data_IF_137698780079
#
_entry.id   IF_137698780079
#
_cell.length_a   1.000
_cell.length_b   1.000
_cell.length_c   1.000
_cell.angle_alpha   90.00
_cell.angle_beta   90.00
_cell.angle_gamma   90.00
#
_symmetry.space_group_name_H-M   'P 1'
#
loop_
_entity.id
_entity.type
_entity.pdbx_description
1 polymer ?
#
# COMPACT_ATOMS: atom_id res chain seq x y z
N UNK A 1 -19.33 -20.01 -14.06
CA UNK A 1 -19.17 -19.03 -12.87
C UNK A 1 -20.63 -20.37 -12.30
N UNK A 2 -20.46 -20.70 -10.77
CA UNK A 2 -21.38 -21.51 -9.98
C UNK A 2 -22.70 -20.22 -9.85
N UNK A 3 -23.53 -21.24 -10.11
CA UNK A 3 -25.53 -20.45 -9.37
C UNK A 3 -25.06 -20.14 -8.18
N UNK A 4 -24.36 -20.32 -7.55
CA UNK A 4 -24.07 -19.83 -6.09
C UNK A 4 -23.44 -18.82 -5.96
N UNK A 5 -22.34 -18.75 -6.63
CA UNK A 5 -21.83 -17.32 -6.80
C UNK A 5 -22.53 -16.51 -7.57
N UNK A 6 -23.25 -16.57 -8.64
CA UNK A 6 -24.15 -15.40 -8.79
C UNK A 6 -25.39 -15.16 -7.91
N UNK A 7 -25.94 -15.94 -7.20
CA UNK A 7 -26.75 -15.50 -6.16
C UNK A 7 -25.69 -14.58 -5.14
N UNK A 8 -24.73 -14.80 -4.77
CA UNK A 8 -24.19 -13.85 -3.97
C UNK A 8 -23.66 -13.06 -4.42
N UNK A 9 -23.13 -12.33 -5.79
CA UNK A 9 -23.17 -11.20 -6.51
C UNK A 9 -24.76 -10.71 -6.27
N UNK A 10 -25.50 -11.03 -6.80
CA UNK A 10 -27.05 -10.75 -6.79
C UNK A 10 -27.35 -9.98 -5.29
N UNK A 11 -27.51 -10.43 -4.15
CA UNK A 11 -27.54 -10.46 -3.06
C UNK A 11 -26.48 -9.01 -2.73
N UNK A 12 -25.46 -8.93 -2.75
CA UNK A 12 -24.31 -8.29 -2.53
C UNK A 12 -24.85 -7.26 -3.35
N UNK A 13 -25.23 -7.38 -4.48
CA UNK A 13 -25.54 -5.78 -5.28
C UNK A 13 -27.06 -4.90 -4.55
N UNK A 14 -27.60 -6.20 -4.16
CA UNK A 14 -29.19 -5.86 -3.79
C UNK A 14 -29.15 -5.13 -2.35
N UNK A 15 -28.63 -5.67 -1.59
CA UNK A 15 -28.05 -5.46 -0.25
C UNK A 15 -27.51 -4.17 0.13
N UNK A 16 -26.25 -3.68 -1.15
CA UNK A 16 -25.93 -2.34 -1.43
C UNK A 16 -26.42 -1.41 -1.86
N UNK A 17 -26.99 -1.71 -2.56
CA UNK A 17 -28.76 -0.76 -3.08
C UNK A 17 -29.37 -0.62 -1.70
N UNK A 18 -29.56 -1.09 -1.24
CA UNK A 18 -30.36 -0.50 -0.21
C UNK A 18 -30.32 0.09 0.60
N UNK A 19 -28.69 -0.07 1.42
CA UNK A 19 -28.15 0.36 2.35
C UNK A 19 -27.66 2.04 2.02
N UNK A 20 -27.52 2.29 0.44
CA UNK A 20 -27.00 3.63 0.12
C UNK A 20 -28.12 4.40 -0.05
N UNK A 21 -29.58 3.69 -0.61
CA UNK A 21 -31.04 4.48 -0.43
C UNK A 21 -31.58 4.86 1.06
N UNK A 22 -30.70 4.27 1.90
CA UNK A 22 -31.10 4.39 3.62
C UNK A 22 -30.19 5.69 3.82
N UNK A 23 -28.91 5.91 3.13
CA UNK A 23 -27.87 6.97 3.40
C UNK A 23 -26.84 6.55 4.20
N UNK A 24 -26.80 5.18 4.19
CA UNK A 24 -25.73 3.81 4.94
C UNK A 24 -24.73 4.11 4.37
N UNK A 25 -23.53 4.51 4.35
CA UNK A 25 -22.67 3.91 3.44
C UNK A 25 -21.72 2.68 4.17
N UNK A 26 -22.44 1.67 4.21
CA UNK A 26 -22.31 0.65 4.77
C UNK A 26 -21.65 -0.48 3.63
N UNK A 27 -20.10 -0.90 3.38
CA UNK A 27 -19.56 -2.04 2.21
C UNK A 27 -19.23 -3.23 3.09
N UNK A 28 -19.15 -3.34 4.05
CA UNK A 28 -19.37 -4.59 5.15
C UNK A 28 -20.59 -5.38 5.03
N UNK A 29 -21.26 -5.15 5.39
CA UNK A 29 -23.03 -5.99 5.24
C UNK A 29 -22.62 -6.44 3.93
N UNK A 30 -22.81 -6.11 3.11
CA UNK A 30 -23.28 -6.29 1.32
C UNK A 30 -22.51 -7.63 1.48
N UNK A 31 -20.73 -7.11 1.56
CA UNK A 31 -19.64 -8.49 1.23
C UNK A 31 -19.90 -9.54 2.12
N UNK A 32 -20.31 -9.26 3.77
CA UNK A 32 -20.54 -10.54 4.75
C UNK A 32 -21.95 -11.11 4.64
N UNK A 33 -22.94 -10.91 3.64
CA UNK A 33 -23.63 -11.41 3.20
C UNK A 33 -23.53 -12.50 2.10
N UNK A 34 -22.69 -12.49 1.34
CA UNK A 34 -21.73 -12.69 -0.22
C UNK A 34 -21.36 -13.68 0.62
N UNK A 35 -20.65 -13.47 1.27
CA UNK A 35 -19.52 -14.75 2.53
C UNK A 35 -20.18 -15.92 2.70
N UNK A 36 -21.24 -15.73 3.50
CA UNK A 36 -22.36 -16.39 4.22
C UNK A 36 -22.49 -17.31 2.87
N UNK A 37 -23.13 -16.46 1.71
CA UNK A 37 -23.79 -17.50 0.53
C UNK A 37 -22.49 -18.38 0.00
N UNK A 38 -21.68 -17.46 -0.40
CA UNK A 38 -19.97 -18.21 -1.50
C UNK A 38 -19.01 -18.13 -0.42
N UNK A 39 -18.61 -18.86 -0.02
CA UNK A 39 -17.42 -18.65 0.73
C UNK A 39 -15.93 -18.31 -0.07
N UNK A 40 -15.99 -18.86 -1.21
CA UNK A 40 -15.20 -18.67 -2.39
C UNK A 40 -15.32 -17.45 -3.82
N UNK A 41 -16.06 -16.50 -2.66
CA UNK A 41 -16.72 -15.54 -3.83
C UNK A 41 -15.61 -14.75 -4.57
N UNK A 42 -14.40 -13.85 -3.75
CA UNK A 42 -13.57 -13.25 -4.06
C UNK A 42 -12.73 -14.40 -5.06
N UNK A 43 -12.46 -15.25 -5.13
CA UNK A 43 -11.29 -15.97 -5.74
C UNK A 43 -12.07 -16.30 -7.17
N UNK A 44 -13.73 -16.37 -6.88
CA UNK A 44 -14.09 -16.69 -8.30
C UNK A 44 -14.09 -15.32 -8.92
N UNK A 45 -14.50 -14.13 -8.41
CA UNK A 45 -14.82 -12.69 -8.99
C UNK A 45 -13.30 -12.18 -9.04
N UNK A 46 -12.02 -12.40 -8.80
CA UNK A 46 -10.75 -11.56 -8.92
C UNK A 46 -10.58 -12.67 -9.99
N UNK A 47 -10.99 -13.67 -10.73
CA UNK A 47 -10.23 -14.85 -11.47
C UNK A 47 -9.60 -13.58 -12.73
N UNK A 48 -8.99 -13.53 -13.55
CA UNK A 48 -8.42 -13.03 -14.52
C UNK A 48 -8.06 -11.33 -14.48
N UNK A 49 -8.37 -11.28 -13.15
CA UNK A 49 -7.97 -9.54 -12.90
C UNK A 49 -6.36 -9.67 -11.83
N UNK A 50 -5.30 -8.47 -12.72
CA UNK A 50 -4.24 -8.69 -11.83
C UNK A 50 -4.33 -7.48 -10.52
N UNK A 51 -4.29 -7.99 -9.68
CA UNK A 51 -4.30 -7.54 -8.03
C UNK A 51 -2.78 -6.60 -7.73
N UNK A 52 -3.07 -5.11 -7.58
CA UNK A 52 -2.23 -4.86 -6.60
C UNK A 52 -2.29 -4.12 -5.58
N UNK A 53 -1.85 -4.62 -4.24
CA UNK A 53 -2.74 -4.75 -3.01
C UNK A 53 -1.35 -3.53 -2.18
N UNK A 54 -1.93 -2.78 -1.54
CA UNK A 54 -1.86 -1.47 -0.80
C UNK A 54 -1.86 -1.51 0.87
N UNK A 55 -0.55 -2.14 1.38
CA UNK A 55 -0.77 -2.43 3.38
C UNK A 55 0.20 -1.46 3.95
N UNK A 56 0.18 -1.44 5.14
CA UNK A 56 1.18 -0.95 6.62
C UNK A 56 0.69 -0.28 6.93
N UNK A 57 0.90 0.53 8.31
CA UNK A 57 0.34 1.21 8.99
C UNK A 57 0.20 2.59 8.54
N UNK A 58 0.91 3.21 7.92
CA UNK A 58 0.88 4.55 7.38
C UNK A 58 0.69 5.05 5.87
N UNK A 59 0.02 5.67 5.52
CA UNK A 59 0.24 6.36 4.03
C UNK A 59 -0.18 5.32 2.77
N UNK A 60 -0.89 4.01 3.17
CA UNK A 60 -1.80 3.25 2.63
C UNK A 60 -2.83 4.26 1.53
N UNK A 61 -3.55 4.90 1.51
CA UNK A 61 -4.66 5.43 1.00
C UNK A 61 -4.01 6.77 -0.12
N UNK A 62 -2.80 7.37 0.54
CA UNK A 62 -2.37 8.28 -0.53
C UNK A 62 -1.65 7.52 -1.45
N UNK A 63 -0.76 6.76 -1.16
CA UNK A 63 0.28 5.53 -2.46
C UNK A 63 -0.68 4.89 -3.17
N UNK A 64 -2.07 4.28 -2.86
CA UNK A 64 -2.92 4.00 -3.35
C UNK A 64 -3.42 4.85 -4.33
N UNK A 65 -3.78 5.66 -4.12
CA UNK A 65 -4.35 7.02 -4.55
C UNK A 65 -3.35 7.76 -5.97
N UNK A 66 -2.14 7.52 -5.66
CA UNK A 66 -0.77 7.86 -6.89
C UNK A 66 -0.54 6.28 -7.37
N UNK A 67 -0.82 5.60 -6.96
CA UNK A 67 -0.53 4.47 -8.16
C UNK A 67 -1.83 4.46 -8.92
N UNK A 68 -3.38 4.91 -8.21
CA UNK A 68 -4.81 5.00 -9.05
C UNK A 68 -4.43 6.08 -9.97
N UNK A 69 -3.62 7.09 -9.94
CA UNK A 69 -3.07 8.00 -10.65
C UNK A 69 -2.84 7.54 -11.75
N UNK A 70 -1.44 6.76 -11.45
CA UNK A 70 -0.54 5.91 -12.72
C UNK A 70 -1.39 5.34 -13.62
N UNK A 71 -2.42 4.36 -12.78
CA UNK A 71 -3.44 3.76 -13.69
C UNK A 71 -4.04 3.99 -14.37
N UNK A 72 -4.52 5.29 -14.30
CA UNK A 72 -5.46 6.40 -15.37
C UNK A 72 -4.97 7.04 -16.69
N UNK A 73 -3.59 7.23 -16.34
CA UNK A 73 -2.84 8.07 -17.08
C UNK A 73 -2.08 7.12 -18.02
N UNK A 74 -2.15 5.82 -17.90
CA UNK A 74 -1.69 4.48 -18.56
C UNK A 74 -2.71 4.02 -19.06
N UNK A 75 -4.11 4.79 -18.86
CA UNK A 75 -5.07 4.04 -20.11
C UNK A 75 -5.74 2.85 -19.45
N UNK A 76 -5.30 2.18 -18.25
CA UNK A 76 -5.49 0.81 -17.82
C UNK A 76 -6.89 1.04 -17.42
N UNK A 77 -7.93 -0.17 -17.52
CA UNK A 77 -9.22 -0.49 -17.08
C UNK A 77 -8.96 -1.02 -15.62
N UNK A 78 -8.74 -0.66 -14.93
CA UNK A 78 -8.86 -0.71 -13.45
C UNK A 78 -10.08 -0.27 -12.22
N UNK A 79 -10.39 -0.88 -11.10
CA UNK A 79 -10.92 -0.23 -10.01
C UNK A 79 -10.69 -0.53 -9.13
N UNK A 80 -11.16 0.26 -7.74
CA UNK A 80 -10.05 0.46 -6.10
C UNK A 80 -11.59 0.68 -5.28
N UNK A 81 -10.78 0.08 -4.06
CA UNK A 81 -11.42 0.30 -2.75
C UNK A 81 -11.42 1.30 -2.43
N UNK A 82 -12.14 2.26 -2.87
CA UNK A 82 -12.22 3.58 -2.37
C UNK A 82 -13.00 3.86 -0.77
N UNK A 83 -12.46 4.68 -0.02
CA UNK A 83 -13.34 4.79 1.23
C UNK A 83 -13.48 3.78 2.09
N UNK A 84 -12.27 3.29 2.84
CA UNK A 84 -12.31 2.36 4.18
C UNK A 84 -12.70 1.04 4.18
N UNK A 85 -12.77 0.49 2.74
CA UNK A 85 -13.42 -1.08 2.70
C UNK A 85 -11.92 -2.10 2.52
N UNK A 86 -11.55 -1.52 3.63
CA UNK A 86 -9.94 -2.24 3.42
C UNK A 86 -10.09 -3.65 4.28
N UNK A 87 -11.59 -4.27 4.86
CA UNK A 87 -11.17 -5.50 5.63
C UNK A 87 -11.67 -6.60 4.29
N UNK A 88 -11.80 -7.96 4.50
CA UNK A 88 -12.17 -8.83 3.55
C UNK A 88 -13.69 -8.61 2.83
N UNK A 89 -14.38 -8.82 3.80
CA UNK A 89 -15.99 -8.32 3.40
C UNK A 89 -16.20 -7.21 3.10
N UNK A 90 -15.40 -5.67 2.86
CA UNK A 90 -15.98 -4.85 1.87
C UNK A 90 -14.90 -5.01 0.65
N UNK A 91 -13.46 -5.39 0.47
CA UNK A 91 -13.36 -6.10 -0.82
C UNK A 91 -13.94 -7.10 -1.73
N UNK A 92 -14.22 -7.80 -0.84
CA UNK A 92 -16.02 -8.54 -1.61
C UNK A 92 -16.72 -7.85 -2.17
N UNK A 93 -17.00 -6.86 -1.40
CA UNK A 93 -18.31 -5.95 -1.87
C UNK A 93 -18.09 -5.06 -3.07
N UNK A 94 -16.50 -4.42 -3.19
CA UNK A 94 -16.05 -3.91 -4.09
C UNK A 94 -15.81 -4.92 -6.08
N UNK A 95 -15.51 -6.05 -5.58
CA UNK A 95 -15.59 -6.70 -6.45
C UNK A 95 -16.61 -7.22 -6.80
N UNK A 96 -17.55 -7.84 -5.94
CA UNK A 96 -18.84 -7.71 -6.68
C UNK A 96 -20.05 -6.74 -7.78
N UNK A 97 -19.22 -5.39 -6.88
CA UNK A 97 -20.14 -4.29 -7.45
C UNK A 97 -19.53 -3.39 -8.99
N UNK A 98 -18.50 -4.46 -8.75
CA UNK A 98 -17.54 -4.22 -10.26
C UNK A 98 -17.29 -5.16 -11.20
N UNK A 99 -18.18 -6.46 -11.26
CA UNK A 99 -18.57 -7.46 -11.92
C UNK A 99 -20.18 -7.55 -12.29
N UNK A 100 -20.26 -8.07 -13.20
CA UNK A 100 -21.37 -8.26 -14.10
C UNK A 100 -22.10 -9.42 -13.26
N UNK A 101 -23.22 -9.27 -13.31
CA UNK A 101 -24.46 -10.27 -12.37
C UNK A 101 -23.88 -11.44 -13.06
N UNK A 102 -23.38 -12.15 -14.14
CA UNK A 102 -22.85 -13.30 -14.47
C UNK A 102 -21.19 -13.44 -13.90
N UNK A 103 -20.92 -12.40 -12.94
CA UNK A 103 -19.48 -12.41 -12.36
C UNK A 103 -18.49 -12.79 -12.82
N UNK A 104 -18.77 -12.35 -14.79
CA UNK A 104 -17.57 -11.27 -14.84
C UNK A 104 -17.08 -10.02 -14.59
N UNK A 105 -15.40 -9.64 -14.55
CA UNK A 105 -15.47 -8.84 -14.25
C UNK A 105 -14.96 -8.03 -15.46
N UNK A 106 -15.27 -6.66 -16.30
CA UNK A 106 -14.55 -6.06 -17.53
C UNK A 106 -13.67 -5.26 -17.07
N UNK A 107 -12.76 -5.59 -16.05
CA UNK A 107 -11.96 -4.62 -15.65
C UNK A 107 -10.80 -5.50 -15.64
N UNK A 108 -9.00 -5.12 -16.38
CA UNK A 108 -8.20 -6.24 -16.34
C UNK A 108 -7.36 -5.68 -14.75
N UNK A 109 -7.39 -4.93 -13.94
CA UNK A 109 -6.46 -4.32 -12.81
C UNK A 109 -8.04 -4.19 -11.76
N UNK A 110 -7.08 -4.54 -10.28
CA UNK A 110 -7.77 -4.07 -9.41
C UNK A 110 -6.54 -3.40 -8.49
N UNK A 111 -6.65 -2.24 -7.93
CA UNK A 111 -5.95 -1.88 -6.80
C UNK A 111 -6.73 -1.69 -5.39
N UNK A 112 -6.14 -2.21 -4.39
CA UNK A 112 -6.40 -2.62 -3.23
C UNK A 112 -6.04 -2.17 -2.06
N UNK A 113 -6.81 -1.19 -1.40
CA UNK A 113 -6.19 -0.89 0.01
C UNK A 113 -6.69 -2.23 0.93
N UNK A 114 -5.58 -3.09 1.86
CA UNK A 114 -6.33 -3.68 2.35
C UNK A 114 -5.20 -3.47 3.82
N UNK A 115 -5.90 -3.79 4.78
CA UNK A 115 -5.33 -3.79 6.22
C UNK A 115 -4.78 -5.12 6.74
N UNK A 116 -3.88 -4.19 7.45
CA UNK A 116 -2.62 -5.44 7.29
C UNK A 116 -3.32 -6.89 8.28
N UNK A 117 -4.07 -6.93 9.13
CA UNK A 117 -4.49 -8.41 9.91
C UNK A 117 -5.33 -8.90 8.74
N UNK A 118 -6.33 -8.14 8.13
CA UNK A 118 -7.17 -8.52 6.95
C UNK A 118 -6.58 -9.00 5.65
N UNK A 119 -4.89 -8.47 5.95
CA UNK A 119 -4.58 -9.10 4.48
C UNK A 119 -4.07 -10.88 4.42
N UNK A 120 -4.00 -11.54 5.47
CA UNK A 120 -3.47 -12.63 5.70
C UNK A 120 -5.21 -13.77 5.31
N UNK A 121 -5.97 -13.23 5.37
CA UNK A 121 -7.46 -13.70 4.99
C UNK A 121 -7.79 -13.38 3.45
N UNK A 122 -7.19 -12.04 2.88
CA UNK A 122 -7.68 -12.08 1.88
C UNK A 122 -6.70 -12.30 0.65
N UNK A 123 -5.32 -12.36 0.95
CA UNK A 123 -4.70 -13.17 0.26
C UNK A 123 -4.64 -14.71 -0.03
N UNK A 124 -5.77 -15.35 0.83
CA UNK A 124 -5.92 -16.99 -0.08
C UNK A 124 -6.78 -16.72 -1.34
N UNK A 125 -7.09 -15.53 -1.68
CA UNK A 125 -8.25 -15.28 -2.32
C UNK A 125 -8.18 -14.93 -3.87
N UNK A 126 -7.20 -13.61 -3.36
CA UNK A 126 -6.55 -12.85 -4.68
C UNK A 126 -5.73 -13.35 -5.26
N UNK A 127 -5.62 -13.37 -6.93
CA UNK A 127 -4.48 -13.02 -7.31
C UNK A 127 -3.22 -12.32 -7.53
N UNK A 128 -2.73 -12.12 -6.23
CA UNK A 128 -1.93 -10.33 -6.40
C UNK A 128 -0.70 -10.49 -7.13
N UNK A 129 -0.60 -9.78 -7.78
CA UNK A 129 0.65 -9.42 -8.39
C UNK A 129 1.73 -8.66 -8.14
N UNK A 130 1.17 -7.63 -7.22
CA UNK A 130 2.27 -6.65 -6.90
C UNK A 130 1.77 -6.31 -5.62
N UNK A 131 2.09 -6.59 -4.27
CA UNK A 131 2.36 -6.22 -3.17
C UNK A 131 2.81 -4.81 -2.28
N UNK A 132 2.52 -4.02 -2.34
CA UNK A 132 3.29 -2.86 -1.37
C UNK A 132 2.91 -2.93 -0.23
N UNK A 133 3.92 -2.97 0.65
CA UNK A 133 4.14 -2.70 2.32
C UNK A 133 5.11 -1.44 2.46
N UNK A 134 3.97 -0.56 3.04
CA UNK A 134 4.32 1.34 3.17
C UNK A 134 5.65 1.22 4.03
N UNK A 135 4.98 0.46 5.34
CA UNK A 135 5.72 0.82 6.25
C UNK A 135 5.12 0.35 7.85
N UNK A 136 5.82 -0.27 8.63
CA UNK A 136 4.75 -0.93 9.89
C UNK A 136 5.39 -0.16 11.36
N UNK A 137 4.20 0.89 11.78
CA UNK A 137 4.38 1.71 12.93
C UNK A 137 3.50 0.77 14.25
N UNK A 138 3.95 1.77 15.17
CA UNK A 138 2.88 1.21 16.21
C UNK A 138 1.41 2.16 16.06
N UNK A 139 0.45 1.12 16.54
CA UNK A 139 -0.73 1.89 16.16
C UNK A 139 -0.84 2.84 17.86
N UNK A 140 -1.55 4.15 18.04
CA UNK A 140 -1.54 5.23 19.09
C UNK A 140 -1.95 4.56 19.95
N UNK A 141 -3.39 3.50 19.78
CA UNK A 141 -4.00 2.91 21.01
C UNK A 141 -3.35 1.53 21.54
N UNK A 142 -2.17 1.46 20.82
CA UNK A 142 -1.63 -0.12 21.09
C UNK A 142 -0.73 -0.77 22.75
N UNK A 143 -0.93 -1.70 22.71
CA UNK A 143 -0.77 -2.72 23.73
C UNK A 143 0.57 -3.35 23.05
N UNK A 144 1.50 -4.21 23.96
CA UNK A 144 2.61 -4.56 23.51
C UNK A 144 2.33 -5.67 22.65
N UNK A 145 2.69 -5.58 21.46
CA UNK A 145 2.76 -7.29 20.91
C UNK A 145 2.17 -7.09 19.69
N UNK A 146 1.36 -5.80 19.39
CA UNK A 146 1.03 -5.73 17.93
C UNK A 146 1.52 -5.53 16.92
N UNK A 147 2.61 -4.62 16.79
CA UNK A 147 3.98 -4.62 15.75
C UNK A 147 4.05 -5.98 15.44
N UNK A 148 4.42 -6.99 16.30
CA UNK A 148 5.06 -8.13 16.01
C UNK A 148 3.87 -9.25 14.76
N UNK A 149 2.73 -9.00 15.94
CA UNK A 149 1.53 -9.50 15.43
C UNK A 149 1.02 -8.89 13.63
N UNK A 150 1.38 -7.59 13.64
CA UNK A 150 1.29 -7.12 12.07
C UNK A 150 1.91 -7.43 10.95
N UNK A 151 3.40 -7.66 11.75
CA UNK A 151 4.41 -8.65 10.53
C UNK A 151 3.79 -9.83 10.35
N UNK A 152 3.67 -10.50 11.44
CA UNK A 152 3.51 -11.94 11.21
C UNK A 152 1.89 -11.91 10.21
N UNK A 153 0.96 -11.16 10.37
CA UNK A 153 -0.42 -11.44 9.63
C UNK A 153 -0.07 -11.04 8.41
N UNK A 154 1.11 -10.35 7.78
CA UNK A 154 1.78 -9.74 6.57
C UNK A 154 2.74 -10.94 6.18
N UNK A 155 3.62 -11.31 7.19
CA UNK A 155 4.50 -12.63 6.53
C UNK A 155 3.44 -14.13 5.98
N UNK A 156 2.26 -14.07 7.04
CA UNK A 156 1.35 -15.29 6.49
C UNK A 156 1.23 -14.79 5.15
N UNK A 157 0.43 -13.84 5.18
CA UNK A 157 -0.26 -13.10 3.57
C UNK A 157 0.26 -13.50 2.80
N UNK A 158 1.86 -13.17 2.75
CA UNK A 158 2.73 -13.49 1.91
C UNK A 158 2.90 -14.64 1.11
N UNK A 159 2.71 -15.71 1.84
CA UNK A 159 2.98 -17.53 1.86
C UNK A 159 1.93 -17.75 0.76
N UNK A 160 0.59 -16.73 0.83
CA UNK A 160 -0.25 -17.28 0.29
C UNK A 160 -0.60 -16.73 -1.51
N UNK A 161 0.74 -16.18 -1.77
CA UNK A 161 0.63 -15.34 -2.74
C UNK A 161 2.62 -15.55 -3.19
N UNK A 162 2.72 -16.39 -3.86
CA UNK A 162 4.28 -16.66 -3.98
C UNK A 162 4.83 -16.47 -5.28
N UNK A 163 4.01 -15.96 -6.03
CA UNK A 163 4.37 -15.23 -7.54
C UNK A 163 4.18 -13.81 -7.77
N UNK A 164 3.86 -13.05 -6.41
CA UNK A 164 3.47 -11.82 -6.33
C UNK A 164 5.04 -10.94 -6.30
N UNK A 165 5.27 -9.62 -6.98
CA UNK A 165 6.12 -8.93 -6.54
C UNK A 165 6.14 -8.46 -5.51
N UNK A 166 6.83 -7.95 -3.99
CA UNK A 166 6.88 -7.82 -3.42
C UNK A 166 7.77 -5.65 -3.16
N UNK A 167 7.04 -4.91 -2.90
CA UNK A 167 7.55 -3.50 -2.78
C UNK A 167 8.06 -3.52 -1.40
N UNK A 168 8.88 -3.32 -0.82
CA UNK A 168 8.85 -3.20 0.60
C UNK A 168 9.86 -1.84 1.01
N UNK A 169 9.37 -1.02 1.70
CA UNK A 169 10.30 -0.31 2.53
C UNK A 169 11.22 -0.07 2.66
N UNK A 170 12.66 -0.12 2.07
CA UNK A 170 14.27 -0.38 2.65
C UNK A 170 14.40 0.37 4.20
N UNK A 171 13.51 1.13 3.90
CA UNK A 171 14.29 1.85 4.94
C UNK A 171 13.43 2.09 6.57
N UNK A 172 12.32 0.99 6.36
CA UNK A 172 11.76 0.43 7.78
C UNK A 172 12.33 -1.11 8.11
N UNK A 173 13.46 -1.57 8.45
CA UNK A 173 13.80 -2.55 9.48
C UNK A 173 12.59 -3.65 9.54
N UNK A 174 11.30 -3.35 10.27
CA UNK A 174 10.57 -4.61 9.67
C UNK A 174 9.73 -4.89 8.61
N UNK A 175 9.94 -3.92 7.71
CA UNK A 175 9.31 -4.23 6.50
C UNK A 175 10.53 -5.05 5.25
N UNK A 176 11.65 -4.93 5.77
CA UNK A 176 12.73 -5.35 5.43
C UNK A 176 13.30 -6.38 5.49
N UNK A 177 12.52 -6.89 6.97
CA UNK A 177 12.46 -8.44 7.41
C UNK A 177 11.78 -9.26 6.45
N UNK A 178 10.50 -9.04 5.86
CA UNK A 178 9.87 -9.31 5.17
C UNK A 178 10.48 -9.84 4.05
N UNK A 179 11.10 -9.73 3.47
CA UNK A 179 11.97 -10.70 2.50
C UNK A 179 13.01 -11.53 2.70
N UNK A 180 12.95 -11.75 4.12
CA UNK A 180 14.43 -12.89 5.25
C UNK A 180 13.44 -13.96 4.43
N UNK A 181 13.77 -15.24 5.24
CA UNK A 181 13.55 -16.31 5.33
C UNK A 181 12.77 -17.49 4.06
N UNK A 182 13.64 -17.11 2.43
CA UNK A 182 13.66 -17.86 1.70
C UNK A 182 12.56 -17.39 0.83
N UNK A 183 11.92 -16.79 0.83
CA UNK A 183 10.78 -15.97 0.05
C UNK A 183 10.63 -16.31 -1.57
N UNK A 184 10.19 -16.90 -1.90
CA UNK A 184 10.52 -17.08 -3.94
C UNK A 184 10.13 -15.86 -4.18
N UNK A 185 9.52 -14.87 -3.77
CA UNK A 185 8.87 -13.38 -4.15
C UNK A 185 9.91 -12.99 -4.92
N UNK A 186 9.95 -12.50 -5.91
CA UNK A 186 10.57 -11.36 -6.23
C UNK A 186 10.17 -9.89 -5.67
N UNK A 187 11.60 -9.23 -5.25
CA UNK A 187 11.12 -8.52 -4.23
C UNK A 187 12.00 -6.79 -5.20
N UNK A 188 11.69 -5.38 -5.03
CA UNK A 188 11.30 -4.33 -5.01
C UNK A 188 11.94 -3.64 -3.95
N UNK A 189 12.98 -2.64 -3.62
CA UNK A 189 13.14 -2.02 -2.72
C UNK A 189 12.68 -0.48 -3.29
N UNK A 190 11.90 0.36 -2.31
CA UNK A 190 11.77 1.42 -2.64
C UNK A 190 12.37 2.05 -1.03
N UNK A 191 12.58 3.39 -0.97
CA UNK A 191 13.39 4.05 0.12
C UNK A 191 14.11 5.78 0.30
N UNK A 192 14.36 6.06 0.75
CA UNK A 192 14.87 7.55 0.83
C UNK A 192 16.17 7.18 0.86
N UNK A 193 17.30 7.70 0.50
CA UNK A 193 18.74 7.63 0.57
C UNK A 193 19.21 9.15 1.11
N UNK A 194 19.08 9.50 1.88
CA UNK A 194 19.32 11.16 2.25
C UNK A 194 18.30 11.81 3.27
N UNK A 195 19.03 12.33 4.25
CA UNK A 195 17.96 12.97 5.29
C UNK A 195 16.87 13.81 4.67
N UNK A 196 15.80 13.69 5.07
CA UNK A 196 14.64 14.82 4.66
C UNK A 196 14.60 15.83 5.19
N UNK A 197 15.04 16.07 6.64
CA UNK A 197 14.91 17.58 7.53
C UNK A 197 16.38 17.43 7.74
N UNK A 198 17.10 18.74 7.93
CA UNK A 198 18.27 19.04 8.35
C UNK A 198 18.23 18.81 9.46
N UNK A 199 17.66 19.00 10.92
CA UNK A 199 17.62 17.99 11.86
C UNK A 199 16.61 17.02 12.23
N UNK A 200 16.82 15.88 12.95
CA UNK A 200 16.02 14.45 13.43
C UNK A 200 15.64 15.03 14.65
N UNK A 201 14.27 15.57 14.53
CA UNK A 201 13.59 15.53 15.89
C UNK A 201 13.63 14.26 16.53
N UNK A 202 13.92 14.39 17.65
CA UNK A 202 13.90 13.25 18.89
C UNK A 202 12.28 12.30 18.86
N UNK A 203 11.60 11.91 17.69
CA UNK A 203 10.66 11.48 17.55
C UNK A 203 10.83 10.00 18.17
N UNK A 204 9.89 9.49 18.71
CA UNK A 204 9.56 8.17 19.11
C UNK A 204 9.52 7.38 18.47
N UNK A 205 10.92 6.22 18.50
CA UNK A 205 11.16 5.10 17.70
C UNK A 205 10.47 3.99 17.82
N UNK A 206 9.34 3.48 17.14
CA UNK A 206 8.99 1.88 17.23
C UNK A 206 9.67 0.82 17.01
N UNK A 207 10.51 1.16 16.52
CA UNK A 207 11.54 -0.35 15.98
C UNK A 207 13.00 0.20 16.65
N UNK A 208 13.35 0.21 18.06
CA UNK A 208 14.81 0.89 18.17
C UNK A 208 15.85 -0.34 18.02
N UNK A 209 14.69 -1.42 18.85
CA UNK A 209 16.07 -2.81 18.74
C UNK A 209 15.80 -3.71 17.59
N UNK A 210 17.30 -4.48 16.86
CA UNK A 210 17.16 -5.51 16.04
C UNK A 210 15.78 -6.36 15.59
N UNK A 211 15.14 -6.63 15.11
CA UNK A 211 14.04 -7.63 14.91
C UNK A 211 15.23 -9.21 15.65
N UNK A 212 16.30 -9.42 15.05
CA UNK A 212 16.79 -10.86 15.70
C UNK A 212 17.56 -11.14 16.57
N UNK A 213 18.60 -9.74 16.56
CA UNK A 213 19.34 -9.81 18.25
C UNK A 213 19.10 -8.87 19.35
N UNK A 214 17.79 -8.45 19.55
CA UNK A 214 17.46 -7.08 19.97
C UNK A 214 18.60 -6.36 20.69
N UNK A 215 19.88 -6.09 20.55
CA UNK A 215 20.86 -4.84 20.25
C UNK A 215 19.99 -3.38 19.60
N UNK A 216 20.33 -2.56 20.09
CA UNK A 216 19.83 -1.32 19.43
C UNK A 216 20.32 -0.79 18.17
N UNK A 217 19.28 -0.15 17.16
CA UNK A 217 19.95 -0.24 15.96
C UNK A 217 20.92 1.20 16.18
N UNK A 218 21.69 1.27 15.01
CA UNK A 218 22.60 2.81 14.64
C UNK A 218 22.01 3.02 13.30
N UNK A 219 22.00 4.30 13.24
CA UNK A 219 21.56 4.84 12.13
C UNK A 219 22.17 5.47 11.69
N UNK A 220 22.90 6.01 10.12
CA UNK A 220 23.84 6.56 9.52
C UNK A 220 22.70 8.21 9.36
N UNK A 221 21.44 7.87 8.91
CA UNK A 221 20.91 8.71 9.06
C UNK A 221 19.38 9.06 8.72
N UNK A 222 18.74 9.70 9.83
CA UNK A 222 17.30 8.87 9.45
C UNK A 222 16.58 10.09 8.82
N UNK A 223 14.96 9.89 8.96
CA UNK A 223 14.05 10.63 7.52
C UNK A 223 12.81 10.16 8.62
N UNK A 224 11.81 9.66 9.06
CA UNK A 224 10.71 9.87 10.23
C UNK A 224 10.61 8.89 10.93
N UNK A 225 10.61 9.36 11.92
CA UNK A 225 10.80 7.96 13.15
C UNK A 225 11.66 7.11 13.22
N UNK A 226 10.96 5.94 12.99
CA UNK A 226 12.56 4.65 12.70
C UNK A 226 12.94 4.79 11.60
N UNK A 227 12.50 5.06 10.40
CA UNK A 227 13.11 5.00 9.17
C UNK A 227 14.05 5.93 8.67
N UNK A 228 15.21 5.32 7.71
CA UNK A 228 16.31 5.60 7.32
C UNK A 228 17.57 4.48 7.55
N UNK A 229 18.83 4.76 7.39
CA UNK A 229 19.79 4.13 6.59
C UNK A 229 20.21 3.10 8.56
N UNK A 230 19.34 2.45 8.57
CA UNK A 230 19.62 1.65 9.68
C UNK A 230 20.55 0.24 9.83
N UNK A 231 21.61 0.04 10.66
CA UNK A 231 22.57 -1.25 10.91
C UNK A 231 22.75 -1.59 12.28
N UNK A 232 22.62 -2.84 12.56
CA UNK A 232 22.77 -3.69 13.64
C UNK A 232 24.07 -3.93 14.13
N UNK A 233 24.74 -3.11 15.04
CA UNK A 233 26.37 -3.49 15.10
C UNK A 233 26.72 -4.49 15.68
N UNK A 234 25.58 -5.51 15.75
CA UNK A 234 25.74 -6.76 16.71
C UNK A 234 25.84 -8.51 15.86
N UNK A 235 24.82 -8.05 15.02
CA UNK A 235 24.64 -9.32 14.06
C UNK A 235 24.79 -9.01 12.74
N UNK A 236 24.91 -7.53 12.12
CA UNK A 236 24.79 -7.14 10.70
C UNK A 236 24.12 -6.87 10.00
N UNK A 237 22.76 -7.33 10.29
CA UNK A 237 21.32 -6.89 9.84
C UNK A 237 21.49 -5.19 10.10
N UNK A 238 21.06 -4.81 8.47
CA UNK A 238 21.30 -3.56 7.80
C UNK A 238 20.68 -3.11 6.60
N UNK A 239 20.11 -1.53 6.28
CA UNK A 239 19.50 -1.39 5.65
C UNK A 239 19.65 -1.69 3.76
N UNK A 240 19.29 -2.70 3.17
CA UNK A 240 19.79 -2.88 2.07
C UNK A 240 19.40 -1.61 0.65
N UNK A 241 20.29 -0.97 -0.09
CA UNK A 241 19.91 -0.15 -0.89
C UNK A 241 18.83 -0.26 -2.08
N UNK A 242 17.56 0.73 -1.98
CA UNK A 242 16.59 0.21 -2.80
C UNK A 242 17.08 0.61 -3.93
N UNK A 243 16.57 -0.07 -5.08
CA UNK A 243 15.84 -0.35 -6.58
C UNK A 243 15.33 1.17 -6.82
N UNK A 244 14.15 1.80 -5.79
CA UNK A 244 13.65 2.89 -6.28
C UNK A 244 13.45 3.59 -5.09
N UNK A 245 14.32 5.00 -5.35
CA UNK A 245 15.15 5.68 -4.24
C UNK A 245 14.87 7.41 -5.10
N UNK A 246 15.03 7.71 -3.44
CA UNK A 246 14.75 9.11 -3.44
C UNK A 246 16.34 9.58 -3.09
N UNK A 247 17.04 9.97 -4.39
CA UNK A 247 18.32 10.36 -4.44
C UNK A 247 18.46 11.66 -3.39
N UNK A 248 17.82 12.68 -3.83
CA UNK A 248 18.11 13.59 -3.47
C UNK A 248 16.80 14.50 -3.20
N UNK A 249 16.54 15.35 -1.59
CA UNK A 249 15.23 16.39 -1.81
C UNK A 249 16.06 17.76 -1.79
N UNK A 250 15.16 18.05 -2.64
CA UNK A 250 15.39 19.84 -3.32
C UNK A 250 14.57 20.38 -2.75
N UNK A 251 13.66 20.67 -2.21
CA UNK A 251 13.16 21.09 -1.54
C UNK A 251 11.64 20.86 -0.39
N UNK A 252 11.71 20.88 0.76
CA UNK A 252 10.42 20.68 1.00
C UNK A 252 9.67 21.91 1.64
N UNK A 253 8.26 22.16 1.37
CA UNK A 253 8.07 23.09 1.59
C UNK A 253 6.12 22.22 2.04
N UNK A 254 5.42 23.68 2.51
CA UNK A 254 4.18 23.52 3.54
C UNK A 254 2.97 22.59 2.68
N UNK A 255 3.38 22.53 1.11
CA UNK A 255 2.04 22.25 -0.08
C UNK A 255 3.05 21.48 -0.56
N UNK A 256 3.98 20.80 -0.96
CA UNK A 256 5.01 20.43 -2.26
C UNK A 256 6.42 20.04 -1.24
N UNK A 257 6.76 18.87 -1.92
CA UNK A 257 8.27 18.77 -2.17
C UNK A 257 8.65 18.80 -4.02
N UNK A 258 9.89 19.27 -3.70
CA UNK A 258 10.74 18.41 -4.89
C UNK A 258 11.87 17.35 -4.76
N UNK A 259 11.60 16.02 -5.23
CA UNK A 259 12.83 15.46 -5.18
C UNK A 259 13.62 15.15 -6.54
N UNK A 260 14.46 14.22 -6.00
CA UNK A 260 15.02 13.82 -7.53
C UNK A 260 15.02 11.80 -7.07
N UNK A 261 14.10 11.22 -7.89
CA UNK A 261 13.40 9.87 -7.67
C UNK A 261 14.24 9.46 -8.82
N UNK A 262 15.52 7.75 -8.09
CA UNK A 262 15.69 7.14 -9.03
C UNK A 262 14.91 5.78 -9.18
N UNK A 263 14.55 5.84 -10.27
CA UNK A 263 13.93 4.65 -10.55
C UNK A 263 15.29 3.69 -11.68
N UNK A 264 15.42 2.23 -11.01
CA UNK A 264 16.51 1.41 -11.48
C UNK A 264 17.57 1.80 -12.35
N UNK A 265 18.45 3.06 -11.86
CA UNK A 265 19.27 3.82 -12.21
C UNK A 265 18.94 4.98 -12.48
N UNK A 266 17.53 5.59 -13.73
CA UNK A 266 17.18 6.83 -13.86
C UNK A 266 16.64 7.50 -13.04
N UNK A 267 17.20 8.62 -12.84
CA UNK A 267 17.06 9.81 -12.03
C UNK A 267 15.97 11.09 -12.95
N UNK A 268 15.00 11.11 -12.08
CA UNK A 268 14.08 12.02 -12.61
C UNK A 268 13.81 12.74 -11.34
N UNK A 269 13.60 14.64 -11.91
CA UNK A 269 13.01 15.84 -11.20
C UNK A 269 11.10 15.08 -10.87
N UNK A 270 10.96 15.46 -9.87
CA UNK A 270 9.39 14.81 -9.61
C UNK A 270 9.23 15.80 -8.05
N UNK A 271 8.02 16.52 -8.92
CA UNK A 271 7.31 17.29 -7.76
C UNK A 271 6.10 16.80 -7.11
N UNK A 272 6.68 16.31 -5.82
CA UNK A 272 5.19 16.21 -5.24
C UNK A 272 4.45 17.13 -4.62
N UNK A 273 3.05 16.64 -5.23
CA UNK A 273 2.53 18.13 -4.57
C UNK A 273 1.20 18.13 -3.54
N UNK A 274 2.38 17.33 -2.65
CA UNK A 274 1.78 17.19 -1.16
C UNK A 274 2.84 17.41 0.01
N UNK A 275 2.39 17.81 0.95
CA UNK A 275 3.10 18.46 2.27
C UNK A 275 3.81 17.23 3.15
N UNK A 276 5.00 17.56 3.31
CA UNK A 276 5.38 16.52 4.57
C UNK A 276 6.28 15.48 3.96
N UNK A 277 7.72 15.04 4.74
CA UNK A 277 8.51 14.18 4.34
C UNK A 277 7.73 12.18 3.79
N UNK A 278 6.74 11.75 4.46
CA UNK A 278 6.08 10.80 4.29
C UNK A 278 5.36 10.57 3.25
N UNK A 279 5.31 11.97 2.71
CA UNK A 279 4.67 11.72 0.98
C UNK A 279 6.09 11.42 0.30
N UNK A 280 6.78 11.76 0.34
CA UNK A 280 8.20 10.99 -0.33
C UNK A 280 7.94 9.96 -0.51
N UNK A 281 8.30 9.30 1.08
CA UNK A 281 8.26 7.41 1.00
C UNK A 281 6.82 7.00 0.14
N UNK A 282 5.44 7.89 -0.25
CA UNK A 282 4.48 7.18 -0.83
C UNK A 282 4.87 7.17 -1.77
N UNK A 283 5.05 8.72 -2.77
CA UNK A 283 5.67 8.54 -4.06
C UNK A 283 6.80 7.96 -4.35
N UNK A 284 7.68 7.03 -3.61
CA UNK A 284 8.28 6.48 -4.27
C UNK A 284 8.12 4.88 -4.04
N UNK A 285 7.05 4.52 -3.27
CA UNK A 285 6.46 3.40 -3.02
C UNK A 285 5.28 3.42 -4.30
N UNK A 286 4.47 4.44 -4.85
CA UNK A 286 3.68 4.18 -6.27
C UNK A 286 4.49 4.25 -7.19
N UNK A 287 5.55 4.90 -7.38
CA UNK A 287 6.65 4.41 -8.62
C UNK A 287 6.95 2.79 -8.66
N UNK A 288 7.79 2.44 -7.57
CA UNK A 288 7.78 0.95 -7.40
C UNK A 288 7.04 -0.19 -7.97
N UNK A 289 5.60 0.24 -7.30
CA UNK A 289 4.37 -0.19 -7.72
C UNK A 289 3.88 -0.21 -9.28
N UNK A 290 3.85 1.27 -9.74
CA UNK A 290 4.36 1.21 -11.37
C UNK A 290 4.89 0.52 -11.82
N UNK A 291 6.22 0.67 -11.50
CA UNK A 291 6.98 -0.31 -12.65
C UNK A 291 6.42 -2.09 -12.33
N UNK A 292 6.34 -2.76 -11.30
CA UNK A 292 5.35 -3.65 -11.36
C UNK A 292 4.64 -4.34 -12.33
N UNK A 293 3.82 -3.21 -12.53
CA UNK A 293 2.23 -3.47 -13.13
C UNK A 293 3.05 -3.24 -14.66
N UNK A 294 4.71 -2.59 -15.26
CA UNK A 294 4.70 -2.22 -16.44
C UNK A 294 4.21 -0.70 -16.89
N UNK A 295 4.06 0.17 -16.44
CA UNK A 295 3.66 1.29 -16.59
C UNK A 295 4.97 2.10 -16.29
N UNK A 296 5.62 2.72 -17.55
CA UNK A 296 6.53 3.26 -17.92
C UNK A 296 7.29 4.22 -16.87
N UNK A 297 8.34 4.39 -16.98
CA UNK A 297 8.57 5.94 -15.64
C UNK A 297 8.05 7.41 -16.45
N UNK A 298 8.12 7.73 -17.52
CA UNK A 298 7.53 8.62 -17.55
C UNK A 298 5.99 9.07 -17.79
N UNK A 299 5.52 8.03 -17.68
CA UNK A 299 4.10 7.85 -17.05
C UNK A 299 4.07 7.99 -15.59
N UNK A 300 4.78 7.71 -15.26
CA UNK A 300 4.82 7.47 -13.31
C UNK A 300 5.39 8.57 -12.73
N UNK A 301 6.23 9.50 -13.53
CA UNK A 301 6.56 10.71 -13.00
C UNK A 301 5.18 11.87 -13.16
N UNK A 302 4.80 11.80 -14.31
CA UNK A 302 4.38 12.56 -14.99
C UNK A 302 2.46 12.24 -13.69
N UNK A 303 2.26 11.63 -13.24
CA UNK A 303 1.49 11.48 -12.34
C UNK A 303 1.39 11.60 -10.93
N UNK A 304 2.78 11.32 -10.73
CA UNK A 304 3.15 11.39 -9.43
C UNK A 304 3.30 13.20 -8.92
N UNK A 305 3.99 13.95 -10.37
CA UNK A 305 3.83 15.54 -10.02
C UNK A 305 2.65 16.16 -10.74
N UNK A 306 1.78 15.60 -11.03
CA UNK A 306 -0.18 15.74 -11.07
C UNK A 306 -1.09 15.89 -10.15
N UNK A 307 -0.82 14.50 -9.13
CA UNK A 307 -1.54 14.20 -7.99
C UNK A 307 -1.98 14.73 -7.78
N UNK A 308 -3.03 15.30 -7.16
CA UNK A 308 -3.52 16.08 -6.27
C UNK A 308 -4.38 15.14 -5.31
N UNK A 309 -4.32 16.01 -3.66
CA UNK A 309 -5.13 15.45 -3.23
C UNK A 309 -6.57 16.20 -2.76
N UNK A 310 -7.24 14.28 -2.93
CA UNK A 310 -8.69 15.13 -3.11
C UNK A 310 -9.35 14.97 -1.47
N UNK A 311 -10.46 15.83 -1.09
CA UNK A 311 -11.06 16.43 0.21
C UNK A 311 -10.93 14.89 0.87
N UNK A 312 -10.76 15.75 2.28
CA UNK A 312 -10.50 14.86 3.92
C UNK A 312 -9.54 14.70 4.47
N UNK A 313 -7.87 14.53 3.47
CA UNK A 313 -6.78 14.68 4.00
C UNK A 313 -5.78 15.96 3.53
N UNK A 314 -5.70 16.89 4.11
CA UNK A 314 -4.76 17.76 4.11
C UNK A 314 -5.34 19.17 3.63
N UNK A 315 -6.40 18.94 4.04
CA UNK A 315 -7.27 20.28 3.05
C UNK A 315 -6.68 21.65 3.41
N UNK A 316 -6.37 22.71 2.66
CA UNK A 316 -5.61 24.05 3.48
C UNK A 316 -6.93 24.57 2.81
N UNK A 317 -7.42 25.39 3.60
CA UNK A 317 -8.57 26.67 4.00
C UNK A 317 -7.52 27.86 3.48
N UNK A 318 -7.56 28.56 2.62
CA UNK A 318 -6.86 30.05 2.65
C UNK A 318 -8.04 30.70 3.49
N UNK A 319 -7.18 31.05 4.76
CA UNK A 319 -8.41 32.36 5.50
C UNK A 319 -7.79 33.44 4.79
N UNK A 320 -8.85 33.85 3.75
CA UNK A 320 -8.97 35.40 3.62
C UNK A 320 -8.54 36.38 4.38
N UNK A 321 -7.45 37.67 4.27
CA UNK A 321 -7.02 38.63 5.23
C UNK A 321 -8.21 39.21 4.51
#
# INVERSE_FOLDING_TARGET
>A
MRLRTRLAVLVCKASGAVLRKLGRGGTNLPGRLALKIDKNILGELSRGVKVTVVTGTNGKTTTSRMIEQAFADAGLRYFSNKSGANLLTGIIAVFAQHSTLSGKCPYTHALIECDEAAFRRTSEYLPVECLVVNNIFRDQLDRYGEITHTLNAIREGITHVPNATLCLNADCSLTASLAEDGIPNPVIRFGVNVPIYSETAHELSDAVYCIHCKTQYEYDYRTYGHLGGFRCPKCGYHRIAPEVAVTQVISTGADASDIVLDIFGHAHEVHVNLPGGYNIYNAAAAAAAAHVVGIDEKTTVSALGQFECGFGRAEQFRLGQ
#
